data_IF_493586419368
#
_entry.id   IF_493586419368
#
_cell.length_a   1.000
_cell.length_b   1.000
_cell.length_c   1.000
_cell.angle_alpha   90.00
_cell.angle_beta   90.00
_cell.angle_gamma   90.00
#
_symmetry.space_group_name_H-M   'P 1'
#
loop_
_entity.id
_entity.type
_entity.pdbx_description
1 polymer ?
#
# COMPACT_ATOMS: atom_id res chain seq x y z
N UNK A 1 35.61 55.33 -7.24
CA UNK A 1 35.21 54.94 -9.03
C UNK A 1 35.58 53.77 -8.88
N UNK A 2 34.88 52.56 -9.49
CA UNK A 2 34.52 51.39 -9.64
C UNK A 2 35.77 50.98 -10.78
N UNK A 3 36.62 49.90 -10.19
CA UNK A 3 37.73 49.78 -11.33
C UNK A 3 37.08 48.63 -12.41
N UNK A 4 37.73 49.50 -13.13
CA UNK A 4 37.35 48.75 -14.39
C UNK A 4 37.52 46.98 -14.94
N UNK A 5 36.68 46.40 -14.35
CA UNK A 5 36.48 44.64 -14.55
C UNK A 5 35.35 44.34 -12.77
N UNK A 6 35.61 45.34 -12.07
CA UNK A 6 34.85 44.86 -10.89
C UNK A 6 33.20 44.80 -11.29
N UNK A 7 32.43 44.05 -10.78
CA UNK A 7 31.26 43.73 -11.42
C UNK A 7 30.35 44.88 -10.18
N UNK A 8 29.23 45.63 -10.29
CA UNK A 8 28.91 46.81 -9.91
C UNK A 8 28.15 45.46 -8.45
N UNK A 9 28.49 46.52 -7.35
CA UNK A 9 27.78 45.55 -5.97
C UNK A 9 25.74 45.25 -5.98
N UNK A 10 25.59 45.46 -7.13
CA UNK A 10 24.42 45.51 -6.81
C UNK A 10 23.82 44.08 -8.05
N UNK A 11 24.93 43.97 -9.01
CA UNK A 11 24.79 42.98 -9.76
C UNK A 11 25.56 41.69 -8.87
N UNK A 12 26.40 41.68 -8.44
CA UNK A 12 27.25 40.73 -7.26
C UNK A 12 25.69 40.02 -6.73
N UNK A 13 25.24 41.12 -5.52
CA UNK A 13 23.58 40.89 -5.25
C UNK A 13 22.84 39.98 -6.07
N UNK A 14 22.56 40.40 -6.89
CA UNK A 14 21.23 39.91 -7.58
C UNK A 14 22.06 38.02 -8.12
N UNK A 15 23.08 38.17 -8.70
CA UNK A 15 23.88 36.84 -8.82
C UNK A 15 24.20 35.72 -7.63
N UNK A 16 23.96 36.20 -6.51
CA UNK A 16 24.13 35.47 -5.62
C UNK A 16 22.68 34.82 -4.75
N UNK A 17 21.83 35.88 -4.87
CA UNK A 17 20.37 35.84 -4.71
C UNK A 17 19.87 34.55 -5.92
N UNK A 18 20.36 34.76 -7.37
CA UNK A 18 20.28 33.62 -7.85
C UNK A 18 20.48 32.42 -7.62
N UNK A 19 21.96 32.00 -7.16
CA UNK A 19 22.66 31.04 -7.03
C UNK A 19 21.82 30.52 -5.69
N UNK A 20 21.37 31.51 -4.60
CA UNK A 20 20.79 30.84 -3.61
C UNK A 20 19.52 29.99 -3.77
N UNK A 21 18.38 31.01 -4.85
CA UNK A 21 17.65 30.43 -5.06
C UNK A 21 17.32 29.21 -5.81
N UNK A 22 19.01 29.27 -6.57
CA UNK A 22 18.51 27.54 -7.68
C UNK A 22 19.23 26.68 -6.36
N UNK A 23 19.88 26.55 -5.37
CA UNK A 23 20.27 25.64 -4.34
C UNK A 23 18.90 25.23 -3.68
N UNK A 24 18.01 26.38 -3.01
CA UNK A 24 16.75 26.18 -2.48
C UNK A 24 15.91 25.25 -2.74
N UNK A 25 15.85 25.21 -4.34
CA UNK A 25 14.74 24.64 -5.19
C UNK A 25 15.85 23.28 -5.31
N UNK A 26 16.70 22.90 -5.58
CA UNK A 26 17.78 21.89 -5.16
C UNK A 26 17.41 21.09 -4.18
N UNK A 27 17.59 21.61 -3.10
CA UNK A 27 16.98 21.04 -1.63
C UNK A 27 15.59 20.76 -1.16
N UNK A 28 14.88 21.55 -1.62
CA UNK A 28 13.42 20.91 -1.75
C UNK A 28 13.35 20.26 -2.63
N UNK A 29 13.96 19.72 -3.84
CA UNK A 29 13.77 18.28 -4.17
C UNK A 29 14.19 17.71 -3.71
N UNK A 30 15.34 17.51 -2.78
CA UNK A 30 15.78 16.43 -2.21
C UNK A 30 15.14 16.29 -1.40
N UNK A 31 14.46 16.93 -0.42
CA UNK A 31 13.41 16.58 0.30
C UNK A 31 12.57 15.60 0.04
N UNK A 32 12.01 16.02 -1.64
CA UNK A 32 11.01 14.96 -1.91
C UNK A 32 11.21 13.60 -1.81
N UNK A 33 10.61 13.07 -1.38
CA UNK A 33 10.14 10.91 -1.19
C UNK A 33 9.17 10.74 -1.68
N UNK A 34 9.12 9.06 -2.26
CA UNK A 34 8.07 8.57 -2.53
C UNK A 34 7.38 8.72 -1.92
N UNK A 35 7.23 9.21 -0.59
CA UNK A 35 6.36 9.00 0.53
C UNK A 35 5.28 10.12 0.22
N UNK A 36 6.08 10.95 0.74
CA UNK A 36 5.26 12.56 0.45
C UNK A 36 4.64 13.23 -1.38
N UNK A 37 5.69 12.44 -2.26
CA UNK A 37 4.89 12.57 -3.59
C UNK A 37 3.74 11.68 -3.38
N UNK A 38 3.42 10.94 -3.26
CA UNK A 38 1.83 9.80 -2.87
C UNK A 38 0.63 10.80 -1.97
N UNK A 39 1.32 11.60 -1.19
CA UNK A 39 0.09 12.07 -0.01
C UNK A 39 0.10 13.79 -1.32
N UNK A 40 1.03 14.26 -1.87
CA UNK A 40 0.94 15.69 -2.15
C UNK A 40 1.92 15.75 -3.67
N UNK A 41 1.18 15.20 -4.64
CA UNK A 41 1.48 15.57 -6.37
C UNK A 41 1.99 16.58 -6.35
N UNK A 42 1.13 17.88 -6.19
CA UNK A 42 1.21 18.42 -6.89
C UNK A 42 2.22 19.30 -6.23
N UNK A 43 3.20 18.75 -5.21
CA UNK A 43 4.17 18.89 -5.50
C UNK A 43 6.19 18.67 -6.55
N UNK A 44 5.23 18.14 -7.19
CA UNK A 44 6.28 18.05 -8.56
C UNK A 44 5.84 18.83 -9.28
N UNK A 45 4.91 20.03 -9.97
CA UNK A 45 4.50 20.50 -10.63
C UNK A 45 5.73 21.72 -10.75
N UNK A 46 6.15 22.31 -10.36
CA UNK A 46 7.33 23.23 -10.43
C UNK A 46 8.58 22.66 -10.98
N UNK A 47 8.85 21.54 -10.86
CA UNK A 47 9.71 20.87 -11.91
C UNK A 47 9.60 19.79 -13.04
N UNK A 48 8.36 19.71 -13.56
CA UNK A 48 7.62 19.48 -14.69
C UNK A 48 8.49 20.21 -15.78
N UNK A 49 8.79 21.39 -16.06
CA UNK A 49 8.90 22.24 -17.03
C UNK A 49 10.42 23.13 -16.51
N UNK A 50 11.29 23.85 -17.49
CA UNK A 50 12.51 24.63 -16.86
C UNK A 50 11.33 25.99 -16.58
N UNK A 51 10.54 26.11 -17.46
CA UNK A 51 9.37 27.44 -17.34
C UNK A 51 8.85 27.72 -16.04
N UNK A 52 7.96 26.51 -15.29
CA UNK A 52 7.75 26.29 -14.12
C UNK A 52 8.52 26.57 -12.79
N UNK A 53 9.88 25.45 -13.06
CA UNK A 53 11.00 25.83 -11.94
C UNK A 53 11.69 26.87 -11.98
N UNK A 54 11.33 27.99 -13.18
CA UNK A 54 11.74 29.03 -12.99
C UNK A 54 11.13 30.48 -12.50
N UNK A 55 9.78 29.89 -12.90
CA UNK A 55 8.77 31.12 -12.25
C UNK A 55 8.67 30.59 -11.00
N UNK A 56 8.59 29.42 -10.23
CA UNK A 56 8.30 29.44 -9.18
C UNK A 56 8.53 30.13 -7.94
N UNK A 57 7.87 30.87 -6.93
CA UNK A 57 8.19 31.60 -6.10
C UNK A 57 7.68 30.78 -5.05
N UNK A 58 8.82 30.66 -3.91
CA UNK A 58 8.34 30.48 -2.36
C UNK A 58 9.39 31.08 -1.29
N UNK A 59 8.56 32.30 -0.88
CA UNK A 59 9.39 33.02 -0.17
C UNK A 59 9.92 31.94 1.44
N UNK A 60 9.05 31.28 1.82
CA UNK A 60 9.52 30.63 2.83
C UNK A 60 10.73 29.73 2.90
N UNK A 61 10.78 29.29 1.13
CA UNK A 61 12.09 27.96 1.58
C UNK A 61 13.22 29.20 0.39
N UNK A 62 13.22 30.72 0.54
CA UNK A 62 13.97 31.70 -0.18
C UNK A 62 14.30 31.55 -1.21
N UNK A 63 13.06 30.88 -2.31
CA UNK A 63 12.86 30.39 -3.65
C UNK A 63 11.72 31.84 -4.29
N UNK A 64 12.80 32.30 -5.26
CA UNK A 64 12.29 33.78 -6.14
C UNK A 64 12.55 33.28 -6.74
N UNK A 65 11.37 33.94 -8.10
CA UNK A 65 11.31 33.70 -9.83
C UNK A 65 12.96 34.00 -9.97
N UNK A 66 13.44 33.30 -11.24
CA UNK A 66 14.34 33.77 -11.65
C UNK A 66 14.55 33.68 -13.29
N UNK A 67 15.39 33.83 -14.44
CA UNK A 67 14.77 33.58 -15.76
C UNK A 67 15.49 32.25 -15.98
N UNK A 68 15.05 31.51 -17.04
CA UNK A 68 15.24 29.99 -17.38
C UNK A 68 16.72 30.27 -17.60
N UNK A 69 17.33 31.34 -18.38
CA UNK A 69 18.85 31.20 -18.70
C UNK A 69 19.54 30.92 -17.36
N UNK A 70 19.39 32.09 -16.30
CA UNK A 70 19.93 32.40 -15.40
C UNK A 70 19.85 30.49 -14.34
N UNK A 71 19.08 30.20 -13.99
CA UNK A 71 18.42 28.48 -14.02
C UNK A 71 18.80 27.84 -14.09
N UNK A 72 19.67 27.56 -15.41
CA UNK A 72 19.94 26.42 -16.08
C UNK A 72 21.52 26.79 -16.23
N UNK A 73 22.18 27.65 -16.25
CA UNK A 73 23.36 28.39 -15.97
C UNK A 73 23.55 27.60 -14.44
N UNK A 74 22.86 28.00 -13.46
CA UNK A 74 23.25 27.42 -12.03
C UNK A 74 23.08 26.20 -11.32
N UNK A 75 21.87 25.67 -12.51
CA UNK A 75 21.53 24.27 -12.05
C UNK A 75 23.04 23.46 -12.84
N UNK A 76 23.49 23.81 -13.99
CA UNK A 76 24.69 22.66 -14.73
C UNK A 76 25.79 23.26 -13.83
N UNK A 77 25.65 24.43 -12.60
CA UNK A 77 26.97 24.58 -11.94
C UNK A 77 26.79 23.48 -10.56
N UNK A 78 25.62 23.08 -9.75
CA UNK A 78 24.89 22.77 -8.58
C UNK A 78 24.60 21.23 -8.41
N UNK A 79 23.68 21.15 -9.83
CA UNK A 79 23.38 19.90 -9.92
C UNK A 79 24.13 18.33 -10.69
N UNK A 80 24.11 17.51 -10.38
CA UNK A 80 24.69 16.43 -11.35
C UNK A 80 24.50 16.54 -12.89
N UNK A 81 24.70 16.70 -13.83
CA UNK A 81 23.90 16.51 -15.02
C UNK A 81 23.34 17.52 -15.14
N UNK A 82 22.98 18.36 -14.39
CA UNK A 82 22.60 19.85 -14.74
C UNK A 82 21.10 19.73 -14.77
N UNK A 83 20.60 20.50 -15.63
CA UNK A 83 18.85 20.48 -15.44
C UNK A 83 18.58 19.60 -16.03
N UNK A 84 18.94 18.91 -16.89
CA UNK A 84 18.73 17.07 -17.00
C UNK A 84 18.63 15.99 -16.83
N UNK A 85 19.63 15.97 -15.71
CA UNK A 85 20.14 15.45 -14.50
C UNK A 85 19.01 15.65 -13.59
N UNK A 86 18.42 16.71 -13.68
CA UNK A 86 17.39 16.98 -12.57
C UNK A 86 15.96 16.29 -13.31
N UNK A 87 15.90 16.54 -14.36
CA UNK A 87 15.20 15.87 -14.83
C UNK A 87 14.77 13.92 -14.51
N UNK A 88 15.98 13.65 -15.12
CA UNK A 88 16.03 12.46 -15.34
C UNK A 88 15.81 11.64 -13.88
N UNK A 89 16.22 12.78 -12.47
CA UNK A 89 16.08 12.28 -11.09
C UNK A 89 14.33 12.22 -10.78
N UNK A 90 13.89 13.10 -11.40
CA UNK A 90 12.84 13.54 -10.92
C UNK A 90 11.82 12.55 -11.72
N UNK A 91 12.00 12.21 -13.13
CA UNK A 91 11.22 10.72 -13.59
C UNK A 91 11.44 9.68 -13.07
N UNK A 92 12.98 9.51 -12.34
CA UNK A 92 12.64 8.31 -11.80
C UNK A 92 12.30 8.38 -10.50
N UNK A 93 11.91 9.73 -9.50
CA UNK A 93 11.32 9.47 -8.65
C UNK A 93 9.63 9.12 -8.88
N UNK A 94 9.11 9.65 -9.78
CA UNK A 94 7.76 9.39 -10.11
C UNK A 94 7.30 8.15 -10.25
N UNK A 95 8.76 7.55 -11.24
CA UNK A 95 8.22 6.06 -11.85
C UNK A 95 8.79 4.93 -10.67
N UNK A 96 9.01 5.28 -9.42
CA UNK A 96 8.88 4.46 -7.98
C UNK A 96 7.96 4.77 -7.67
N UNK A 97 7.67 5.81 -7.33
CA UNK A 97 5.73 6.18 -6.86
C UNK A 97 5.37 5.64 -7.37
N UNK A 98 5.05 5.22 -8.94
CA UNK A 98 3.90 5.12 -9.30
C UNK A 98 3.96 3.39 -9.24
N UNK A 99 5.22 2.43 -9.41
CA UNK A 99 5.73 1.18 -8.86
C UNK A 99 5.04 0.23 -7.77
N UNK A 100 5.79 1.39 -6.73
CA UNK A 100 5.13 0.97 -5.47
C UNK A 100 3.55 0.79 -5.23
N UNK A 101 2.78 1.90 -5.30
CA UNK A 101 1.39 1.77 -5.44
C UNK A 101 0.84 0.40 -6.54
N UNK A 102 1.92 0.33 -7.52
CA UNK A 102 0.77 -1.26 -7.77
C UNK A 102 1.53 -2.48 -7.18
N UNK A 103 3.04 -2.24 -6.50
CA UNK A 103 2.99 -3.31 -5.60
C UNK A 103 1.68 -3.82 -4.18
N UNK A 104 1.73 -1.85 -3.77
CA UNK A 104 0.60 -2.06 -2.81
C UNK A 104 -0.75 -2.83 -2.95
N UNK A 105 -1.25 -2.35 -4.51
CA UNK A 105 -2.40 -2.93 -4.79
C UNK A 105 -2.57 -4.08 -4.52
N UNK A 106 -1.17 -4.99 -5.63
CA UNK A 106 -0.98 -6.54 -5.77
C UNK A 106 -1.30 -7.18 -4.46
N UNK A 107 -0.24 -6.41 -3.63
CA UNK A 107 -0.95 -7.29 -2.14
C UNK A 107 -1.55 -7.36 -1.24
N UNK A 108 -2.27 -6.08 -1.56
CA UNK A 108 -3.60 -6.28 -0.97
C UNK A 108 -4.37 -7.66 -1.87
N UNK A 109 -4.96 -7.37 -2.85
CA UNK A 109 -5.30 -7.99 -3.57
C UNK A 109 -5.37 -9.86 -3.63
N UNK A 110 -4.00 -9.71 -3.32
CA UNK A 110 -3.26 -10.80 -3.04
C UNK A 110 -3.81 -11.91 -1.45
N UNK A 111 -3.79 -10.83 -0.61
CA UNK A 111 -4.28 -10.75 1.03
C UNK A 111 -5.05 -11.59 0.52
N UNK A 112 -6.23 -10.71 -0.19
CA UNK A 112 -7.92 -10.78 0.17
C UNK A 112 -8.08 -11.74 -0.55
N UNK A 113 -7.47 -12.62 -1.76
CA UNK A 113 -7.81 -13.85 -2.06
C UNK A 113 -7.25 -14.87 -1.01
N UNK A 114 -6.36 -14.90 -0.61
CA UNK A 114 -5.78 -16.22 0.09
C UNK A 114 -6.56 -16.26 1.30
N UNK A 115 -7.54 -14.70 1.93
CA UNK A 115 -8.46 -14.89 3.18
C UNK A 115 -9.76 -15.33 2.54
N UNK A 116 -10.30 -15.08 1.38
CA UNK A 116 -11.54 -15.71 1.06
C UNK A 116 -11.35 -16.88 0.73
N UNK A 117 -10.11 -17.70 -0.15
CA UNK A 117 -10.18 -18.80 0.35
C UNK A 117 -10.09 -19.71 1.31
N UNK A 118 -9.46 -19.63 2.62
CA UNK A 118 -9.33 -19.81 3.94
C UNK A 118 -11.01 -19.59 4.33
N UNK A 119 -11.74 -18.92 4.25
CA UNK A 119 -12.82 -18.76 4.85
C UNK A 119 -14.09 -19.66 3.99
N UNK A 120 -14.12 -19.98 2.08
CA UNK A 120 -14.26 -20.78 1.84
C UNK A 120 -14.38 -22.26 2.30
N UNK A 121 -13.11 -22.27 2.25
CA UNK A 121 -12.07 -24.17 2.94
C UNK A 121 -13.36 -23.98 4.25
N UNK A 122 -12.89 -23.24 5.52
CA UNK A 122 -13.91 -23.58 6.64
C UNK A 122 -15.26 -23.95 6.60
N UNK A 123 -16.04 -22.71 5.70
CA UNK A 123 -17.07 -22.96 5.32
C UNK A 123 -17.96 -24.55 4.91
N UNK A 124 -16.81 -25.21 3.86
CA UNK A 124 -16.66 -26.67 3.28
C UNK A 124 -16.70 -27.44 4.03
N UNK A 125 -16.16 -27.14 5.41
CA UNK A 125 -15.82 -28.27 6.39
C UNK A 125 -16.49 -28.45 7.30
N UNK A 126 -17.08 -26.87 7.40
CA UNK A 126 -18.70 -27.40 8.26
C UNK A 126 -20.05 -27.73 8.01
N UNK A 127 -19.81 -27.18 5.92
CA UNK A 127 -21.18 -28.01 6.12
C UNK A 127 -20.91 -29.83 5.77
N UNK A 128 -19.65 -30.16 5.67
CA UNK A 128 -19.51 -31.54 5.57
C UNK A 128 -19.21 -32.17 6.91
N UNK A 129 -19.12 -31.64 7.88
CA UNK A 129 -19.45 -31.97 9.25
C UNK A 129 -20.96 -32.11 9.53
N UNK A 130 -21.41 -30.80 9.38
CA UNK A 130 -23.40 -30.76 9.77
C UNK A 130 -23.93 -32.34 8.90
N UNK A 131 -23.27 -32.67 7.51
CA UNK A 131 -23.90 -33.52 6.68
C UNK A 131 -23.76 -34.99 7.48
N UNK A 132 -22.44 -34.96 7.72
CA UNK A 132 -21.85 -36.65 8.90
C UNK A 132 -22.88 -36.23 9.76
N UNK A 133 -23.31 -35.34 10.50
CA UNK A 133 -23.96 -35.55 11.89
C UNK A 133 -25.28 -35.26 11.47
N UNK A 134 -26.21 -35.33 10.37
CA UNK A 134 -27.47 -35.37 10.23
C UNK A 134 -27.70 -37.37 9.67
N UNK A 135 -26.49 -37.73 8.80
CA UNK A 135 -26.85 -38.54 8.36
C UNK A 135 -26.43 -39.69 8.98
N UNK A 136 -25.73 -39.53 10.64
CA UNK A 136 -25.42 -40.17 11.52
C UNK A 136 -26.73 -40.45 12.33
N UNK A 137 -27.33 -38.83 12.81
CA UNK A 137 -28.92 -39.01 13.69
C UNK A 137 -29.49 -39.47 12.71
N UNK A 138 -29.96 -39.79 11.46
CA UNK A 138 -30.64 -40.51 10.95
C UNK A 138 -30.75 -42.03 10.77
N UNK A 139 -29.24 -42.57 11.10
CA UNK A 139 -28.90 -43.72 11.26
C UNK A 139 -29.15 -44.22 12.46
N UNK A 140 -29.04 -43.30 14.07
CA UNK A 140 -29.27 -43.74 14.85
C UNK A 140 -30.92 -43.67 14.97
N UNK A 141 -31.71 -42.88 14.22
CA UNK A 141 -33.09 -43.04 14.26
C UNK A 141 -33.81 -44.29 13.68
N UNK A 142 -33.01 -45.11 12.58
CA UNK A 142 -33.39 -46.07 11.98
C UNK A 142 -33.14 -47.57 12.92
N UNK A 143 -31.68 -47.38 13.99
CA UNK A 143 -31.54 -48.34 14.89
C UNK A 143 -32.40 -48.17 15.83
N UNK A 144 -32.49 -47.14 16.11
CA UNK A 144 -34.06 -47.12 17.28
C UNK A 144 -35.25 -47.70 17.02
N UNK A 145 -35.63 -47.88 15.67
CA UNK A 145 -36.38 -48.16 15.07
C UNK A 145 -36.45 -49.89 14.88
N UNK A 146 -35.41 -50.25 14.61
CA UNK A 146 -35.29 -52.03 14.80
C UNK A 146 -34.95 -52.10 16.51
N UNK A 147 -34.40 -51.60 17.19
CA UNK A 147 -34.40 -51.92 18.37
C UNK A 147 -35.49 -51.93 19.52
N UNK A 148 -37.04 -51.94 18.78
CA UNK A 148 -38.06 -51.89 19.15
C UNK A 148 -38.45 -53.40 19.21
N UNK A 149 -37.89 -53.88 17.71
CA UNK A 149 -37.89 -55.07 17.44
C UNK A 149 -37.42 -56.17 17.54
N UNK A 150 -35.99 -56.14 17.84
CA UNK A 150 -34.82 -57.07 17.89
C UNK A 150 -34.02 -56.57 19.19
N UNK A 151 -34.33 -57.43 20.01
CA UNK A 151 -33.57 -57.36 21.61
C UNK A 151 -32.76 -57.30 21.33
N UNK A 152 -31.46 -57.79 20.35
CA UNK A 152 -30.09 -57.95 20.37
C UNK A 152 -29.58 -56.08 20.30
N UNK A 153 -29.99 -55.80 19.33
CA UNK A 153 -30.13 -54.41 18.33
C UNK A 153 -30.45 -53.23 19.66
N UNK A 154 -31.46 -54.02 20.54
CA UNK A 154 -31.75 -52.67 21.96
C UNK A 154 -30.63 -52.66 22.82
N UNK A 155 -29.84 -54.03 23.35
CA UNK A 155 -28.79 -54.29 24.38
C UNK A 155 -27.37 -53.33 23.39
N UNK A 156 -27.29 -53.00 22.10
CA UNK A 156 -26.26 -52.52 21.79
C UNK A 156 -26.39 -51.23 21.28
N UNK A 157 -28.19 -50.80 21.05
CA UNK A 157 -28.09 -49.12 20.85
C UNK A 157 -28.30 -48.58 22.47
N UNK A 158 -28.79 -49.34 23.40
CA UNK A 158 -28.52 -49.00 25.08
C UNK A 158 -27.26 -48.73 25.19
N UNK A 159 -26.14 -49.71 24.98
CA UNK A 159 -25.02 -49.30 25.02
C UNK A 159 -23.94 -48.34 24.46
N UNK A 160 -24.34 -48.03 23.45
CA UNK A 160 -23.92 -46.81 22.38
C UNK A 160 -24.32 -45.63 22.71
N UNK A 161 -26.01 -45.89 23.46
CA UNK A 161 -26.02 -44.57 24.32
C UNK A 161 -25.42 -43.86 25.52
N UNK A 162 -25.10 -45.16 26.20
CA UNK A 162 -24.30 -45.22 27.81
C UNK A 162 -23.05 -44.59 27.46
N UNK A 163 -22.17 -44.96 26.38
CA UNK A 163 -20.93 -44.66 26.01
C UNK A 163 -20.86 -43.24 25.64
N UNK A 164 -21.97 -42.79 24.61
CA UNK A 164 -21.66 -41.47 24.00
C UNK A 164 -22.77 -40.38 24.10
N UNK A 165 -24.08 -40.99 25.00
CA UNK A 165 -24.82 -40.30 25.26
C UNK A 165 -24.95 -38.67 26.48
N UNK A 166 -23.73 -39.65 26.89
CA UNK A 166 -23.21 -38.11 28.04
C UNK A 166 -22.50 -37.21 27.62
N UNK A 167 -21.14 -36.83 26.51
CA UNK A 167 -20.65 -36.56 25.81
C UNK A 167 -21.45 -35.73 24.27
N UNK A 168 -23.10 -36.10 24.34
CA UNK A 168 -23.15 -36.08 22.92
C UNK A 168 -24.64 -35.55 22.94
N UNK A 169 -25.38 -34.70 23.19
CA UNK A 169 -26.68 -34.53 23.82
C UNK A 169 -27.70 -34.41 22.69
N UNK A 170 -27.52 -34.61 21.66
CA UNK A 170 -28.09 -34.50 20.40
C UNK A 170 -28.33 -36.03 20.15
N UNK A 171 -27.74 -37.01 20.53
CA UNK A 171 -28.20 -38.17 20.21
C UNK A 171 -29.26 -39.04 20.92
N UNK A 172 -29.17 -38.08 22.30
CA UNK A 172 -30.17 -38.84 23.11
C UNK A 172 -31.59 -38.25 22.68
N UNK A 173 -31.64 -36.88 21.64
CA UNK A 173 -32.59 -36.57 21.01
C UNK A 173 -33.54 -37.28 20.12
N UNK A 174 -32.84 -38.18 19.41
CA UNK A 174 -33.45 -38.69 18.48
C UNK A 174 -35.08 -39.28 19.35
N UNK A 175 -35.82 -39.19 18.69
CA UNK A 175 -37.15 -39.15 19.24
C UNK A 175 -38.09 -40.44 18.17
#
# INVERSE_FOLDING_TARGET
MPQKGETAPGIAALRDRAIASTQARIAAFRRLDVATLKREPHLLEPFTSVCSLAAWSDPELGIFPISEKTLRKHLDDAFEGGYQGLRTAVATLTKEADTQSEIETSEQRMRALVAAEAKNESQRATAAALDMTARYLDLLDRVRKMSKVDPIVDRQFKKHLQIFGASHPHVRRVK
#
